data_IF_689097609793
#
_entry.id   IF_689097609793
#
_cell.length_a   1.000
_cell.length_b   1.000
_cell.length_c   1.000
_cell.angle_alpha   90.00
_cell.angle_beta   90.00
_cell.angle_gamma   90.00
#
_symmetry.space_group_name_H-M   'P 1'
#
loop_
_entity.id
_entity.type
_entity.pdbx_description
1 polymer ?
#
# COMPACT_ATOMS: atom_id res chain seq x y z
N UNK A 1 -67.01 -14.41 26.96
CA UNK A 1 -66.57 -12.68 26.61
C UNK A 1 -64.71 -12.94 27.14
N UNK A 2 -63.92 -13.00 26.28
CA UNK A 2 -62.38 -12.87 26.26
C UNK A 2 -61.74 -11.32 26.35
N UNK A 3 -60.99 -12.01 27.42
CA UNK A 3 -59.87 -11.57 28.30
C UNK A 3 -58.97 -10.95 26.98
N UNK A 4 -58.88 -9.60 27.11
CA UNK A 4 -57.05 -9.40 26.19
C UNK A 4 -56.09 -8.57 27.11
N UNK A 5 -55.03 -8.74 27.71
CA UNK A 5 -53.81 -7.81 27.56
C UNK A 5 -53.36 -7.17 26.72
N UNK A 6 -53.19 -6.06 27.28
CA UNK A 6 -51.79 -5.50 26.50
C UNK A 6 -51.11 -4.41 27.42
N UNK A 7 -49.69 -4.96 27.40
CA UNK A 7 -48.59 -4.33 28.80
C UNK A 7 -47.62 -4.11 27.49
N UNK A 8 -47.22 -2.93 27.94
CA UNK A 8 -45.46 -1.97 27.83
C UNK A 8 -45.10 -2.48 26.20
N UNK A 9 -44.89 -0.93 25.87
CA UNK A 9 -43.50 -0.74 25.16
C UNK A 9 -43.44 0.93 25.40
N UNK A 10 -43.01 1.76 26.13
CA UNK A 10 -42.42 3.13 25.69
C UNK A 10 -41.01 3.28 26.93
N UNK A 11 -40.15 2.45 26.13
CA UNK A 11 -38.49 2.62 27.22
C UNK A 11 -37.46 2.96 25.67
N UNK A 12 -37.94 4.11 25.37
CA UNK A 12 -36.57 3.56 24.41
C UNK A 12 -35.89 5.45 23.48
N UNK A 13 -36.99 6.27 24.03
CA UNK A 13 -36.58 7.68 23.42
C UNK A 13 -35.86 8.50 24.40
N UNK A 14 -35.69 7.90 25.62
CA UNK A 14 -34.52 9.22 26.76
C UNK A 14 -33.37 8.83 26.85
N UNK A 15 -32.75 8.11 26.40
CA UNK A 15 -31.07 7.62 26.05
C UNK A 15 -30.08 8.64 25.15
N UNK A 16 -30.36 9.35 24.28
CA UNK A 16 -29.69 10.34 23.57
C UNK A 16 -29.63 11.15 24.32
N UNK A 17 -30.22 12.32 25.00
CA UNK A 17 -29.97 13.83 25.36
C UNK A 17 -29.18 13.74 26.45
N UNK A 18 -28.95 12.21 27.11
CA UNK A 18 -28.00 12.35 28.69
C UNK A 18 -26.34 12.53 28.37
N UNK A 19 -25.83 11.86 27.11
CA UNK A 19 -24.36 11.52 26.79
C UNK A 19 -23.74 13.42 26.71
N UNK A 20 -24.61 14.21 26.30
CA UNK A 20 -23.82 15.82 25.82
C UNK A 20 -23.85 16.49 26.96
N UNK A 21 -24.28 16.60 27.95
CA UNK A 21 -24.33 17.26 28.93
C UNK A 21 -23.05 17.26 29.95
N UNK A 22 -22.36 18.19 30.23
CA UNK A 22 -21.12 18.34 30.96
C UNK A 22 -21.19 17.78 32.31
N UNK A 23 -20.64 16.79 33.03
CA UNK A 23 -20.36 16.05 34.33
C UNK A 23 -20.19 17.03 35.39
N UNK A 24 -20.76 17.36 36.38
CA UNK A 24 -20.89 18.46 37.27
C UNK A 24 -19.53 18.08 37.78
N UNK A 25 -18.86 17.79 38.06
CA UNK A 25 -17.67 17.15 39.08
C UNK A 25 -16.15 17.32 37.79
N UNK A 26 -16.08 17.73 36.54
CA UNK A 26 -15.58 17.98 35.89
C UNK A 26 -15.03 19.47 35.49
N UNK A 27 -13.44 19.57 35.44
CA UNK A 27 -13.35 21.26 34.84
C UNK A 27 -13.86 21.03 33.37
N UNK A 28 -13.94 22.39 33.06
CA UNK A 28 -14.81 23.13 31.86
C UNK A 28 -13.41 22.33 30.87
N UNK A 29 -12.29 22.56 30.80
CA UNK A 29 -11.58 22.46 29.60
C UNK A 29 -11.21 20.84 29.63
N UNK A 30 -11.18 20.81 31.10
CA UNK A 30 -11.09 19.05 30.36
C UNK A 30 -12.22 18.05 29.90
N UNK A 31 -12.90 18.45 30.05
CA UNK A 31 -14.03 18.02 29.27
C UNK A 31 -14.16 18.75 27.88
N UNK A 32 -14.53 19.73 27.39
CA UNK A 32 -13.47 20.50 26.25
C UNK A 32 -12.48 19.60 25.67
N UNK A 33 -11.66 19.38 26.04
CA UNK A 33 -10.31 18.26 25.84
C UNK A 33 -11.05 16.28 25.16
N UNK A 34 -11.46 16.45 26.27
CA UNK A 34 -12.38 15.28 26.08
C UNK A 34 -13.22 14.99 25.17
N UNK A 35 -14.23 16.14 24.89
CA UNK A 35 -15.21 16.14 23.66
C UNK A 35 -14.40 15.86 22.06
N UNK A 36 -13.55 16.84 22.44
CA UNK A 36 -12.40 16.93 21.32
C UNK A 36 -11.87 15.90 21.01
N UNK A 37 -11.30 14.59 21.31
CA UNK A 37 -10.55 13.59 21.88
C UNK A 37 -11.05 12.82 20.90
N UNK A 38 -12.54 12.52 21.81
CA UNK A 38 -13.92 11.64 21.38
C UNK A 38 -14.18 11.97 19.49
N UNK A 39 -14.51 13.52 18.91
CA UNK A 39 -14.62 14.07 18.43
C UNK A 39 -13.28 13.20 16.65
N UNK A 40 -12.30 13.19 17.59
CA UNK A 40 -10.93 13.17 16.20
C UNK A 40 -10.88 11.46 16.44
N UNK A 41 -11.58 11.12 17.45
CA UNK A 41 -11.38 9.50 17.71
C UNK A 41 -12.11 8.81 16.77
N UNK A 42 -13.45 9.40 16.58
CA UNK A 42 -15.07 9.20 15.58
C UNK A 42 -14.64 9.31 13.95
N UNK A 43 -13.93 10.30 13.82
CA UNK A 43 -13.62 10.74 12.56
C UNK A 43 -12.18 10.01 12.42
N UNK A 44 -11.54 9.51 13.02
CA UNK A 44 -10.42 8.73 12.05
C UNK A 44 -11.13 7.49 12.12
N UNK A 45 -11.91 6.90 13.13
CA UNK A 45 -13.12 5.67 12.84
C UNK A 45 -13.98 5.61 11.46
N UNK A 46 -15.01 6.76 11.85
CA UNK A 46 -15.10 6.60 9.98
C UNK A 46 -14.50 7.03 8.64
N UNK A 47 -13.09 7.40 8.79
CA UNK A 47 -12.56 8.00 7.49
C UNK A 47 -11.71 6.28 6.89
N UNK A 48 -11.07 5.55 8.81
CA UNK A 48 -11.04 3.99 8.12
C UNK A 48 -12.16 3.12 7.71
N UNK A 49 -13.87 3.56 8.17
CA UNK A 49 -14.53 2.53 7.60
C UNK A 49 -15.02 3.24 6.22
N UNK A 50 -15.13 4.63 5.86
CA UNK A 50 -15.36 4.91 4.94
C UNK A 50 -13.76 4.63 3.35
N UNK A 51 -12.78 4.21 4.01
CA UNK A 51 -11.51 3.62 2.94
C UNK A 51 -12.05 2.29 2.74
N UNK A 52 -12.44 1.55 3.88
CA UNK A 52 -12.28 0.46 4.04
C UNK A 52 -14.32 -0.40 2.87
N UNK A 53 -15.23 0.68 3.02
CA UNK A 53 -16.50 0.28 2.13
C UNK A 53 -15.86 0.87 0.70
N UNK A 54 -15.17 2.07 0.57
CA UNK A 54 -14.68 2.36 -0.79
C UNK A 54 -13.67 1.48 -1.77
N UNK A 55 -12.99 0.68 -0.43
CA UNK A 55 -12.20 -0.24 -1.25
C UNK A 55 -12.80 -1.63 -1.43
N UNK A 56 -13.30 -2.37 -0.82
CA UNK A 56 -15.01 -3.32 -1.15
C UNK A 56 -15.56 -2.63 -2.27
N UNK A 57 -16.06 -1.81 -2.94
CA UNK A 57 -16.84 -1.20 -3.48
C UNK A 57 -15.81 -1.40 -5.25
N UNK A 58 -14.77 -1.06 -4.97
CA UNK A 58 -13.98 -0.88 -5.74
C UNK A 58 -13.38 -2.74 -6.59
N UNK A 59 -13.20 -3.32 -5.54
CA UNK A 59 -13.01 -4.98 -5.36
C UNK A 59 -13.96 -5.64 -5.84
N UNK A 60 -15.08 -5.02 -5.55
CA UNK A 60 -16.63 -5.89 -6.02
C UNK A 60 -16.54 -5.52 -7.78
N UNK A 61 -16.38 -4.28 -7.96
CA UNK A 61 -16.87 -3.58 -9.28
C UNK A 61 -15.78 -4.32 -10.43
N UNK A 62 -14.22 -4.34 -9.88
CA UNK A 62 -13.20 -4.87 -10.53
C UNK A 62 -13.19 -6.63 -10.69
N UNK A 63 -14.22 -7.44 -9.75
CA UNK A 63 -14.91 -8.76 -10.28
C UNK A 63 -15.86 -8.71 -10.87
N UNK A 64 -17.07 -8.05 -10.70
CA UNK A 64 -18.22 -7.66 -11.65
C UNK A 64 -17.74 -7.38 -13.57
N UNK A 65 -16.59 -6.55 -13.18
CA UNK A 65 -16.08 -6.00 -15.01
C UNK A 65 -15.28 -7.05 -15.95
N UNK A 66 -14.83 -8.05 -14.47
CA UNK A 66 -13.91 -9.06 -14.99
C UNK A 66 -14.93 -10.18 -15.37
N UNK A 67 -15.61 -10.56 -15.18
CA UNK A 67 -16.63 -11.61 -15.46
C UNK A 67 -17.87 -11.36 -16.20
N UNK A 68 -18.09 -10.27 -16.74
CA UNK A 68 -18.89 -9.61 -17.25
C UNK A 68 -18.21 -9.03 -18.98
N UNK A 69 -17.39 -10.39 -19.55
CA UNK A 69 -16.35 -10.00 -20.46
C UNK A 69 -17.31 -10.48 -21.77
N UNK A 70 -17.93 -10.68 -22.08
CA UNK A 70 -19.41 -11.45 -23.01
C UNK A 70 -19.72 -9.54 -23.69
N UNK A 71 -19.65 -9.23 -24.72
CA UNK A 71 -19.81 -8.54 -25.37
C UNK A 71 -21.26 -7.83 -25.45
N UNK A 72 -22.12 -8.66 -25.42
CA UNK A 72 -23.84 -8.67 -25.13
C UNK A 72 -24.23 -8.13 -23.94
N UNK A 73 -24.14 -8.63 -22.60
CA UNK A 73 -23.97 -8.33 -21.22
C UNK A 73 -23.21 -6.81 -21.19
N UNK A 74 -22.53 -6.63 -21.88
CA UNK A 74 -21.89 -4.94 -21.99
C UNK A 74 -22.88 -4.08 -22.18
N UNK A 75 -23.33 -4.41 -23.66
CA UNK A 75 -24.43 -3.70 -24.37
C UNK A 75 -25.95 -3.55 -23.46
N UNK A 76 -26.47 -4.53 -22.75
CA UNK A 76 -27.10 -4.50 -22.11
C UNK A 76 -27.47 -3.69 -21.29
N UNK A 77 -26.25 -3.51 -20.18
CA UNK A 77 -25.70 -2.57 -18.82
C UNK A 77 -25.38 -1.39 -19.48
N UNK A 78 -25.42 -1.14 -20.34
CA UNK A 78 -25.37 0.44 -21.47
C UNK A 78 -26.68 1.01 -21.51
N UNK A 79 -27.92 0.22 -22.24
CA UNK A 79 -29.65 0.00 -22.44
C UNK A 79 -30.19 0.62 -20.56
N UNK A 80 -29.50 -0.07 -19.78
CA UNK A 80 -29.83 0.25 -18.46
C UNK A 80 -29.09 1.62 -17.78
N UNK A 81 -28.67 2.29 -18.60
CA UNK A 81 -27.55 3.19 -17.72
C UNK A 81 -25.83 2.51 -16.79
N UNK A 82 -26.24 1.67 -16.78
CA UNK A 82 -25.11 1.12 -15.67
C UNK A 82 -23.17 1.21 -16.39
N UNK A 83 -22.79 2.28 -16.59
CA UNK A 83 -21.46 2.58 -17.04
C UNK A 83 -20.13 1.97 -16.08
N UNK A 84 -19.38 1.35 -16.64
CA UNK A 84 -18.50 0.65 -15.41
C UNK A 84 -17.01 1.23 -15.78
N UNK A 85 -17.28 2.99 -16.00
CA UNK A 85 -15.89 3.11 -16.15
C UNK A 85 -15.61 3.64 -15.22
N UNK A 86 -14.19 2.86 -14.65
CA UNK A 86 -12.94 3.47 -14.03
C UNK A 86 -12.56 4.72 -13.71
N UNK A 87 -13.19 5.02 -12.68
CA UNK A 87 -12.94 6.74 -12.95
C UNK A 87 -11.17 7.09 -12.95
N UNK A 88 -11.14 7.64 -14.21
CA UNK A 88 -9.85 8.28 -14.66
C UNK A 88 -9.48 9.13 -13.95
N UNK A 89 -8.01 8.61 -13.54
CA UNK A 89 -7.20 9.28 -12.13
C UNK A 89 -7.22 10.95 -12.55
N UNK A 90 -7.79 11.80 -12.32
CA UNK A 90 -7.59 12.81 -12.00
C UNK A 90 -6.59 13.02 -10.95
N UNK A 91 -5.39 13.21 -11.30
CA UNK A 91 -4.13 13.36 -9.91
C UNK A 91 -4.36 13.62 -8.97
N UNK A 92 -4.14 12.96 -7.84
CA UNK A 92 -3.88 13.37 -6.47
C UNK A 92 -2.63 13.40 -5.82
N UNK A 93 -2.71 15.28 -5.30
CA UNK A 93 -1.50 15.91 -5.19
C UNK A 93 -1.64 15.18 -3.26
N UNK A 94 -0.32 14.11 -3.45
CA UNK A 94 0.20 13.62 -2.30
C UNK A 94 0.52 15.00 -1.33
N UNK A 95 0.00 14.37 -0.04
CA UNK A 95 0.14 15.39 0.90
C UNK A 95 1.62 14.57 1.41
N UNK A 96 2.40 15.60 1.75
CA UNK A 96 3.86 15.24 2.17
C UNK A 96 3.91 15.27 3.50
N UNK A 97 4.05 13.70 3.71
CA UNK A 97 4.66 13.27 5.08
C UNK A 97 6.16 13.59 5.82
N UNK A 98 6.21 14.48 6.69
CA UNK A 98 7.24 14.75 6.88
C UNK A 98 7.87 13.66 8.16
N UNK A 99 9.10 13.15 7.04
CA UNK A 99 9.49 12.29 8.34
C UNK A 99 10.57 13.08 9.21
N UNK A 100 10.72 12.37 9.95
CA UNK A 100 11.78 12.56 11.63
C UNK A 100 13.24 12.27 11.13
N UNK A 101 14.17 13.42 11.31
CA UNK A 101 15.65 13.00 11.47
C UNK A 101 16.01 12.33 12.78
N UNK A 102 16.83 11.10 12.22
CA UNK A 102 17.30 10.52 13.34
C UNK A 102 18.65 11.12 12.77
N UNK A 103 19.41 12.30 13.29
CA UNK A 103 21.02 12.16 13.40
C UNK A 103 21.19 11.24 13.73
N UNK A 104 22.32 10.30 13.60
CA UNK A 104 23.59 9.73 13.98
C UNK A 104 24.35 9.67 13.08
N UNK A 105 25.41 10.10 13.61
CA UNK A 105 27.34 10.33 12.24
C UNK A 105 27.91 9.29 12.80
N UNK A 106 29.06 9.29 11.74
CA UNK A 106 30.15 9.06 12.00
C UNK A 106 30.51 7.44 11.68
N UNK A 107 31.26 7.15 10.21
CA UNK A 107 32.41 6.60 10.16
C UNK A 107 32.88 5.35 10.38
N UNK A 108 32.87 5.13 8.96
CA UNK A 108 33.89 3.69 8.58
C UNK A 108 33.62 2.17 9.05
N UNK A 109 32.42 1.59 8.25
CA UNK A 109 32.46 0.11 7.88
C UNK A 109 31.45 -0.20 6.84
N UNK A 110 32.05 0.21 5.58
CA UNK A 110 31.49 0.04 4.02
C UNK A 110 31.26 -1.70 4.08
N UNK A 111 31.85 -2.14 4.66
CA UNK A 111 32.09 -3.57 3.92
C UNK A 111 30.24 -4.51 4.45
N UNK A 112 30.62 -4.29 5.67
CA UNK A 112 29.22 -4.75 6.63
C UNK A 112 28.00 -4.24 6.54
N UNK A 113 27.32 -2.88 5.80
CA UNK A 113 25.99 -2.87 5.36
C UNK A 113 25.93 -3.28 4.56
N UNK A 114 26.83 -3.19 3.63
CA UNK A 114 26.27 -3.87 1.93
C UNK A 114 25.65 -5.19 2.08
N UNK A 115 26.10 -6.02 2.79
CA UNK A 115 25.93 -7.08 2.91
C UNK A 115 24.80 -7.56 3.78
N UNK A 116 23.96 -6.53 4.70
CA UNK A 116 22.99 -6.94 5.69
C UNK A 116 21.93 -6.20 4.77
N UNK A 117 21.93 -5.46 3.77
CA UNK A 117 21.26 -4.78 2.46
C UNK A 117 20.77 -5.85 1.53
N UNK A 118 21.79 -6.59 1.86
CA UNK A 118 21.53 -7.80 0.38
C UNK A 118 20.65 -8.82 0.78
N UNK A 119 21.26 -9.27 2.29
CA UNK A 119 20.33 -10.13 2.81
C UNK A 119 18.82 -9.86 3.40
N UNK A 120 18.48 -8.47 3.59
CA UNK A 120 17.20 -7.72 3.85
C UNK A 120 16.73 -7.61 2.73
N UNK A 121 17.14 -7.84 1.23
CA UNK A 121 16.04 -7.62 0.28
C UNK A 121 16.00 -8.94 -0.47
N UNK A 122 16.39 -9.61 -0.03
CA UNK A 122 16.37 -11.57 -0.14
C UNK A 122 15.23 -11.68 0.32
N UNK A 123 14.69 -11.29 1.66
CA UNK A 123 13.72 -12.04 2.43
C UNK A 123 12.30 -10.98 2.25
N UNK A 124 12.56 -9.97 1.87
CA UNK A 124 11.40 -8.50 2.05
C UNK A 124 10.17 -8.88 0.89
N UNK A 125 10.70 -10.10 -0.25
CA UNK A 125 9.73 -10.72 -1.25
C UNK A 125 9.06 -12.12 -0.90
N UNK A 126 9.47 -12.83 0.06
CA UNK A 126 9.09 -13.89 0.26
C UNK A 126 7.56 -14.17 0.35
N UNK A 127 6.89 -12.69 1.20
CA UNK A 127 5.70 -13.51 1.23
C UNK A 127 4.43 -13.15 -0.15
N UNK A 128 5.56 -12.72 -1.24
CA UNK A 128 4.93 -12.28 -2.40
C UNK A 128 4.76 -13.89 -3.43
N UNK A 129 5.46 -14.49 -2.89
CA UNK A 129 5.53 -15.80 -3.51
C UNK A 129 4.24 -16.93 -3.26
N UNK A 130 3.07 -16.41 -4.32
CA UNK A 130 1.93 -17.04 -4.14
C UNK A 130 2.23 -18.34 -5.14
N UNK A 131 2.73 -19.14 -3.96
CA UNK A 131 2.67 -20.87 -4.43
C UNK A 131 1.48 -20.94 -4.69
N UNK A 132 0.86 -21.15 -6.18
CA UNK A 132 -0.71 -21.73 -6.51
C UNK A 132 0.01 -23.32 -6.29
N UNK A 133 -0.49 -23.67 -5.14
CA UNK A 133 -0.28 -25.29 -4.60
C UNK A 133 -1.22 -25.80 -5.50
N UNK A 134 -1.79 -25.69 -6.17
CA UNK A 134 -2.97 -26.47 -7.53
C UNK A 134 -2.37 -27.09 -8.40
N UNK A 135 -0.97 -26.92 -8.93
CA UNK A 135 0.25 -27.64 -9.78
C UNK A 135 1.77 -27.14 -9.29
N UNK A 136 2.26 -28.69 -9.14
CA UNK A 136 3.48 -28.37 -8.87
C UNK A 136 4.71 -27.98 -9.93
N UNK A 137 5.28 -27.07 -9.47
CA UNK A 137 6.08 -26.31 -10.62
C UNK A 137 6.95 -27.41 -11.77
N UNK A 138 7.26 -27.36 -12.92
CA UNK A 138 7.40 -28.43 -13.90
C UNK A 138 9.02 -28.80 -13.14
N UNK A 139 9.34 -30.05 -13.00
CA UNK A 139 10.69 -30.35 -12.03
C UNK A 139 11.83 -30.16 -13.54
N UNK A 140 12.53 -29.46 -12.80
CA UNK A 140 14.26 -28.96 -13.21
C UNK A 140 14.82 -30.26 -13.96
N UNK A 141 15.79 -30.19 -14.65
CA UNK A 141 17.06 -31.11 -15.31
C UNK A 141 17.91 -31.91 -14.02
N UNK A 142 18.04 -31.00 -13.18
CA UNK A 142 18.95 -31.81 -11.96
C UNK A 142 18.01 -32.26 -10.94
N UNK A 143 16.58 -32.13 -10.79
CA UNK A 143 15.79 -32.73 -9.94
C UNK A 143 15.49 -33.80 -10.82
N UNK A 144 15.44 -34.10 -12.62
CA UNK A 144 15.13 -35.33 -12.96
C UNK A 144 16.36 -36.17 -12.68
N UNK A 145 17.67 -35.84 -12.61
CA UNK A 145 18.53 -36.58 -12.77
C UNK A 145 18.84 -37.34 -11.10
N UNK A 146 18.59 -36.42 -10.40
CA UNK A 146 18.55 -36.52 -8.71
C UNK A 146 17.65 -37.93 -9.05
N UNK A 147 15.94 -37.73 -9.34
CA UNK A 147 15.12 -38.82 -9.05
C UNK A 147 15.60 -40.29 -10.02
N UNK A 148 16.71 -39.60 -11.41
CA UNK A 148 17.29 -41.29 -11.84
C UNK A 148 18.32 -41.68 -10.88
N UNK A 149 19.39 -41.17 -10.30
CA UNK A 149 20.21 -41.59 -9.46
C UNK A 149 19.67 -42.22 -7.97
N UNK A 150 18.55 -41.69 -7.37
CA UNK A 150 17.90 -42.22 -6.75
C UNK A 150 17.17 -43.71 -6.70
N UNK A 151 16.48 -43.72 -7.99
CA UNK A 151 15.84 -45.13 -8.86
C UNK A 151 16.64 -46.38 -8.37
N UNK A 152 18.05 -45.46 -9.30
CA UNK A 152 18.97 -46.46 -9.29
C UNK A 152 19.85 -46.81 -8.30
N UNK A 153 19.87 -46.31 -6.87
CA UNK A 153 20.53 -46.45 -5.94
C UNK A 153 21.72 -45.89 -5.68
N UNK A 154 22.21 -44.83 -6.81
CA UNK A 154 23.31 -44.28 -6.58
C UNK A 154 23.29 -43.34 -5.40
N UNK A 155 23.57 -43.66 -4.06
CA UNK A 155 23.21 -42.13 -3.13
C UNK A 155 24.22 -41.33 -3.47
N UNK A 156 25.76 -41.74 -3.65
CA UNK A 156 26.79 -40.55 -3.60
C UNK A 156 26.56 -39.34 -4.63
N UNK A 157 25.83 -40.17 -6.00
CA UNK A 157 25.56 -39.14 -6.87
C UNK A 157 24.46 -38.20 -6.59
N UNK A 158 23.27 -38.78 -6.23
CA UNK A 158 21.90 -38.20 -5.60
C UNK A 158 22.28 -37.02 -4.53
N UNK A 159 23.44 -37.30 -3.67
CA UNK A 159 23.72 -36.41 -2.42
C UNK A 159 24.70 -35.16 -3.23
N UNK A 160 25.35 -35.48 -3.97
CA UNK A 160 25.94 -34.04 -4.76
C UNK A 160 25.54 -33.60 -5.74
N UNK A 161 24.27 -33.62 -6.50
CA UNK A 161 23.12 -33.14 -6.68
C UNK A 161 22.48 -32.10 -5.90
N UNK A 162 21.98 -33.03 -5.35
CA UNK A 162 20.64 -32.11 -4.10
C UNK A 162 22.26 -30.74 -3.54
N UNK A 163 22.96 -31.25 -3.04
CA UNK A 163 23.84 -29.78 -2.97
C UNK A 163 24.08 -28.67 -3.90
N UNK A 164 23.97 -29.04 -5.40
CA UNK A 164 24.16 -27.98 -6.02
C UNK A 164 22.93 -27.64 -6.61
N UNK A 165 21.79 -28.00 -5.97
CA UNK A 165 20.21 -27.81 -6.37
C UNK A 165 20.30 -26.15 -4.82
N UNK A 166 21.08 -27.10 -4.27
CA UNK A 166 20.84 -25.50 -3.12
C UNK A 166 21.90 -24.59 -2.93
N UNK A 167 22.77 -24.96 -3.55
CA UNK A 167 23.85 -23.65 -3.97
C UNK A 167 23.30 -22.92 -5.40
N UNK A 168 22.52 -23.55 -6.64
CA UNK A 168 21.63 -22.80 -7.41
C UNK A 168 20.49 -22.32 -6.73
N UNK A 169 20.00 -22.42 -6.18
CA UNK A 169 19.19 -21.52 -5.42
C UNK A 169 19.19 -20.70 -4.59
N UNK A 170 20.32 -21.03 -3.57
CA UNK A 170 21.04 -19.84 -3.25
C UNK A 170 21.59 -18.73 -3.64
N UNK A 171 22.40 -18.83 -5.03
CA UNK A 171 22.62 -18.46 -6.02
C UNK A 171 21.62 -17.39 -6.68
N UNK A 172 20.25 -17.78 -6.75
CA UNK A 172 19.22 -17.16 -7.28
C UNK A 172 18.47 -15.70 -6.74
N UNK A 173 18.50 -16.76 -5.09
CA UNK A 173 18.14 -15.68 -4.52
C UNK A 173 19.07 -14.07 -4.39
N UNK A 174 20.20 -14.67 -4.28
CA UNK A 174 21.80 -13.07 -3.75
C UNK A 174 21.37 -12.55 -5.24
N UNK A 175 21.20 -13.10 -6.50
CA UNK A 175 21.58 -12.33 -7.50
C UNK A 175 20.14 -11.50 -8.02
N UNK A 176 18.54 -12.23 -7.28
CA UNK A 176 18.09 -11.15 -6.94
C UNK A 176 18.01 -9.80 -5.93
N UNK A 177 18.45 -10.42 -5.36
CA UNK A 177 18.74 -9.05 -4.29
C UNK A 177 19.83 -7.92 -4.74
N UNK A 178 20.70 -8.66 -5.49
CA UNK A 178 21.48 -7.14 -5.98
C UNK A 178 20.81 -6.55 -7.63
N UNK A 179 20.11 -7.94 -7.85
CA UNK A 179 19.03 -6.73 -9.42
C UNK A 179 18.00 -5.61 -8.51
N UNK A 180 17.72 -6.43 -7.33
CA UNK A 180 16.66 -5.64 -6.59
C UNK A 180 17.25 -4.02 -6.09
N UNK A 181 18.69 -4.40 -5.37
CA UNK A 181 19.31 -3.00 -4.91
C UNK A 181 19.58 -1.94 -6.18
N UNK A 182 20.09 -2.77 -7.56
CA UNK A 182 20.30 -1.99 -8.31
C UNK A 182 19.12 -1.20 -8.95
N UNK A 183 17.35 -1.69 -8.49
CA UNK A 183 16.73 -1.35 -9.21
C UNK A 183 16.47 -0.51 -8.16
N UNK A 184 16.37 -0.11 -6.76
CA UNK A 184 16.49 1.06 -5.69
C UNK A 184 16.93 2.64 -6.11
N UNK A 185 18.57 1.98 -6.64
CA UNK A 185 19.25 3.13 -6.69
C UNK A 185 19.01 3.87 -7.94
N UNK A 186 18.55 3.16 -9.28
CA UNK A 186 18.06 3.73 -10.33
C UNK A 186 17.00 4.24 -10.18
N UNK A 187 15.94 4.27 -9.26
CA UNK A 187 14.79 4.89 -8.91
C UNK A 187 14.82 5.39 -8.36
N UNK A 188 15.95 6.19 -7.57
CA UNK A 188 16.30 7.26 -6.29
C UNK A 188 16.95 8.38 -7.64
N UNK A 189 17.64 7.83 -8.20
CA UNK A 189 18.38 9.07 -9.20
C UNK A 189 17.53 9.43 -10.53
N UNK A 190 16.69 8.64 -10.52
CA UNK A 190 14.93 8.93 -11.52
C UNK A 190 14.65 9.91 -10.45
N UNK A 191 13.89 9.99 -9.40
CA UNK A 191 13.40 10.79 -8.46
C UNK A 191 14.23 12.19 -8.05
N UNK A 192 15.89 12.41 -8.05
CA UNK A 192 16.16 13.53 -7.88
C UNK A 192 16.32 14.16 -9.33
N UNK A 193 16.80 13.26 -10.15
CA UNK A 193 16.60 13.78 -11.92
C UNK A 193 15.59 14.75 -11.92
N UNK A 194 14.22 14.17 -11.80
CA UNK A 194 12.86 14.33 -11.68
C UNK A 194 12.91 15.60 -10.61
N UNK A 195 12.92 16.03 -9.73
CA UNK A 195 13.38 16.85 -8.67
C UNK A 195 14.26 18.17 -9.52
N UNK A 196 15.32 18.06 -9.59
CA UNK A 196 16.00 18.76 -10.31
C UNK A 196 15.73 19.20 -11.99
N UNK A 197 14.74 18.48 -12.85
CA UNK A 197 14.07 19.05 -13.89
C UNK A 197 12.42 20.05 -13.18
N UNK A 198 12.10 19.43 -12.16
CA UNK A 198 10.93 20.50 -11.61
C UNK A 198 11.24 21.72 -10.95
N UNK A 199 12.36 21.73 -10.22
CA UNK A 199 13.18 22.81 -9.85
C UNK A 199 13.65 24.06 -10.85
N UNK A 200 14.13 23.54 -12.16
CA UNK A 200 14.70 24.32 -13.13
C UNK A 200 13.48 24.60 -14.00
N UNK A 201 12.32 23.79 -14.09
CA UNK A 201 10.97 24.32 -14.79
C UNK A 201 10.25 25.82 -13.53
N UNK A 202 10.71 26.33 -12.87
CA UNK A 202 10.22 26.99 -11.76
C UNK A 202 10.69 28.62 -11.80
N UNK A 203 10.37 29.10 -13.07
CA UNK A 203 10.57 30.47 -13.11
C UNK A 203 9.19 31.21 -13.04
N UNK A 204 8.37 31.21 -12.03
CA UNK A 204 7.54 32.07 -12.01
C UNK A 204 6.96 33.67 -11.10
N UNK A 205 8.63 34.19 -11.92
CA UNK A 205 8.60 35.83 -11.50
C UNK A 205 8.25 36.35 -12.43
N UNK A 206 6.87 36.93 -12.39
CA UNK A 206 7.26 38.18 -13.17
C UNK A 206 8.05 39.22 -12.85
N UNK A 207 9.91 39.10 -13.41
CA UNK A 207 10.34 40.16 -13.65
C UNK A 207 9.74 41.53 -13.28
N UNK A 208 9.62 41.90 -11.84
CA UNK A 208 9.24 43.32 -12.05
C UNK A 208 9.73 44.58 -13.17
N UNK A 209 9.04 44.18 -14.47
CA UNK A 209 9.60 45.25 -15.54
C UNK A 209 9.70 46.52 -14.52
N UNK A 210 11.78 47.02 -14.41
CA UNK A 210 11.97 48.68 -14.71
C UNK A 210 11.39 49.24 -15.08
N UNK A 211 10.03 49.67 -14.88
CA UNK A 211 8.88 50.10 -15.74
C UNK A 211 9.56 51.92 -15.10
N UNK A 212 10.14 52.19 -13.93
CA UNK A 212 9.88 53.28 -13.28
C UNK A 212 11.98 53.63 -13.56
N UNK A 213 12.35 53.46 -14.13
CA UNK A 213 13.78 53.63 -14.03
C UNK A 213 14.18 54.42 -15.47
N UNK A 214 12.83 54.41 -16.61
CA UNK A 214 12.98 54.94 -17.57
C UNK A 214 11.74 56.13 -17.95
N UNK A 215 11.14 56.24 -16.67
CA UNK A 215 9.88 57.09 -16.69
C UNK A 215 10.07 58.69 -15.31
N UNK A 216 11.43 58.82 -15.15
CA UNK A 216 11.99 59.66 -14.45
C UNK A 216 12.77 60.66 -15.33
N UNK A 217 12.43 61.38 -16.57
CA UNK A 217 13.38 62.49 -16.95
C UNK A 217 12.34 63.26 -17.47
N UNK A 218 11.16 63.85 -16.59
CA UNK A 218 10.77 65.33 -16.89
C UNK A 218 10.87 66.16 -15.91
#
# INVERSE_FOLDING_TARGET
MISSNSSESSKNETASTEKDKKPKNVPVHLWEKFKSLEKRTNETTQRSTEKRIKHLQKTILKTVSKELSSSGDREILREHDVTFDVPMQRGQKRKIIQEVEDDSASGSIESSSDKTEILNLMKINDHLQTTDFSKPPPETALEKQLASAIKEGHFSTAEAISDKIATLEAGEKVAAAFDAKRFLQRKKEEKETAKIKMKKKLNWGFEPKQRWETKGNM
#
